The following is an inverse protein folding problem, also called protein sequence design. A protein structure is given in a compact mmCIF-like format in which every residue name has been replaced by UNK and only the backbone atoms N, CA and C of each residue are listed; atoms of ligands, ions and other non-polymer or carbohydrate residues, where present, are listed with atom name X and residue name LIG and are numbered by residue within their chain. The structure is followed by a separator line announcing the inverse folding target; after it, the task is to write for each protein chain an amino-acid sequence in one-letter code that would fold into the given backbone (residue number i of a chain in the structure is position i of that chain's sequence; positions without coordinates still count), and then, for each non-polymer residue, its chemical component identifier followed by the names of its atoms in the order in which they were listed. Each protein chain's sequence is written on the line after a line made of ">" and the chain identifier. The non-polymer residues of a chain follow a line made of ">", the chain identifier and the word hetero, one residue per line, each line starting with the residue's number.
data_IF_072802617028
#
_entry.id   IF_072802617028
#
_cell.length_a   1.000
_cell.length_b   1.000
_cell.length_c   1.000
_cell.angle_alpha   90.00
_cell.angle_beta   90.00
_cell.angle_gamma   90.00
#
_symmetry.space_group_name_H-M   'P 1'
#
loop_
_entity.id
_entity.type
_entity.pdbx_description
1 polymer ?
#
# COMPACT_ATOMS: atom_id res chain seq x y z
N UNK A 1 -11.15 -19.21 3.30
CA UNK A 1 -10.99 -18.88 2.15
C UNK A 1 -9.09 -19.51 1.64
N UNK A 2 -8.55 -19.53 2.61
CA UNK A 2 -7.65 -20.30 2.75
C UNK A 2 -7.11 -21.63 1.39
N UNK A 3 -8.55 -22.03 1.82
CA UNK A 3 -8.46 -23.46 1.26
C UNK A 3 -9.02 -23.39 -0.27
N UNK A 4 -9.97 -22.30 -0.92
CA UNK A 4 -10.13 -21.97 -1.40
C UNK A 4 -8.50 -21.64 -2.94
N UNK A 5 -7.91 -20.95 -2.39
CA UNK A 5 -6.26 -20.76 -2.93
C UNK A 5 -5.69 -22.16 -2.83
N UNK A 6 -5.51 -22.71 -1.87
CA UNK A 6 -4.99 -24.44 -1.97
C UNK A 6 -5.66 -25.03 -2.94
N UNK A 7 -6.77 -25.13 -3.30
CA UNK A 7 -7.45 -25.87 -4.63
C UNK A 7 -7.46 -25.67 -5.75
N UNK A 8 -7.52 -24.09 -5.78
CA UNK A 8 -6.85 -23.19 -7.40
C UNK A 8 -5.44 -24.16 -7.45
N UNK A 9 -4.60 -23.70 -6.73
CA UNK A 9 -3.20 -24.08 -6.93
C UNK A 9 -2.74 -26.15 -6.79
N UNK A 10 -3.52 -26.42 -6.46
CA UNK A 10 -3.30 -27.93 -6.58
C UNK A 10 -4.04 -28.11 -7.89
N UNK A 11 -4.93 -27.93 -8.45
CA UNK A 11 -5.61 -28.40 -9.81
C UNK A 11 -4.65 -27.34 -11.06
N UNK A 12 -3.87 -26.78 -10.43
CA UNK A 12 -2.78 -25.95 -11.78
C UNK A 12 -3.44 -25.03 -12.12
N UNK A 13 -4.67 -24.02 -11.15
CA UNK A 13 -5.16 -22.84 -11.70
C UNK A 13 -4.55 -21.40 -11.70
N UNK A 14 -4.46 -21.16 -11.95
CA UNK A 14 -3.97 -19.49 -12.64
C UNK A 14 -4.80 -18.27 -11.72
N UNK A 15 -3.27 -17.02 -11.43
CA UNK A 15 -4.44 -15.97 -10.95
C UNK A 15 -5.48 -15.65 -11.13
N UNK A 16 -5.60 -15.71 -12.93
CA UNK A 16 -6.87 -15.01 -13.49
C UNK A 16 -8.42 -16.01 -13.21
N UNK A 17 -7.81 -17.15 -13.03
CA UNK A 17 -9.04 -18.87 -12.17
C UNK A 17 -9.03 -18.22 -11.12
N UNK A 18 -7.88 -17.28 -10.13
CA UNK A 18 -8.31 -16.67 -8.91
C UNK A 18 -9.51 -15.92 -8.55
N UNK A 19 -9.37 -14.62 -9.72
CA UNK A 19 -9.58 -13.55 -9.57
C UNK A 19 -11.44 -13.76 -10.36
N UNK A 20 -11.26 -15.05 -11.33
CA UNK A 20 -12.69 -14.84 -11.67
C UNK A 20 -13.84 -16.20 -11.07
N UNK A 21 -13.07 -16.87 -9.74
CA UNK A 21 -14.08 -17.37 -8.70
C UNK A 21 -15.20 -16.54 -8.11
N UNK A 22 -16.29 -16.92 -9.20
CA UNK A 22 -17.34 -16.90 -7.99
C UNK A 22 -17.88 -17.69 -6.76
N UNK A 23 -17.19 -16.95 -5.57
CA UNK A 23 -17.88 -17.30 -3.77
C UNK A 23 -18.70 -17.26 -3.53
N UNK A 24 -19.31 -17.94 -2.62
CA UNK A 24 -20.74 -17.65 -2.09
C UNK A 24 -20.45 -16.45 -0.90
N UNK A 25 -21.33 -15.68 -1.20
CA UNK A 25 -21.84 -14.37 -0.46
C UNK A 25 -23.05 -14.16 -0.35
N UNK A 26 -22.76 -13.86 1.57
CA UNK A 26 -24.24 -13.79 2.29
C UNK A 26 -23.99 -12.20 2.66
N UNK A 27 -24.49 -11.26 2.53
CA UNK A 27 -24.29 -9.69 3.02
C UNK A 27 -23.90 -9.64 4.23
N UNK A 28 -24.90 -10.22 5.10
CA UNK A 28 -24.42 -10.46 6.54
C UNK A 28 -23.10 -10.59 7.43
N UNK A 29 -22.29 -11.74 6.29
CA UNK A 29 -21.26 -12.25 7.00
C UNK A 29 -20.36 -11.63 5.74
N UNK A 30 -20.33 -11.33 4.84
CA UNK A 30 -19.06 -11.33 3.82
C UNK A 30 -19.22 -9.90 3.00
N UNK A 31 -17.99 -9.30 2.72
CA UNK A 31 -18.13 -7.99 1.80
C UNK A 31 -18.22 -8.39 0.76
N UNK A 32 -19.14 -7.85 -0.81
CA UNK A 32 -19.68 -8.16 -1.56
C UNK A 32 -18.22 -8.32 -2.86
N UNK A 33 -17.01 -8.32 -2.10
CA UNK A 33 -15.68 -8.38 -3.12
C UNK A 33 -14.96 -8.99 -1.78
N UNK A 34 -14.67 -10.55 -2.22
CA UNK A 34 -14.15 -11.59 -1.51
C UNK A 34 -12.57 -11.10 -1.69
N UNK A 35 -11.80 -11.78 0.08
CA UNK A 35 -10.17 -11.22 -0.16
C UNK A 35 -9.36 -12.00 -1.01
N UNK A 36 -10.27 -12.83 -1.51
CA UNK A 36 -9.35 -14.05 -2.48
C UNK A 36 -9.33 -13.31 -3.63
N UNK A 37 -10.61 -12.55 -4.25
CA UNK A 37 -10.71 -11.79 -5.49
C UNK A 37 -9.24 -10.34 -4.96
N UNK A 38 -9.76 -9.83 -3.83
CA UNK A 38 -8.95 -8.86 -3.74
C UNK A 38 -7.05 -9.17 -3.78
N UNK A 39 -7.06 -10.36 -3.09
CA UNK A 39 -5.25 -10.72 -3.09
C UNK A 39 -5.40 -10.84 -4.39
N UNK A 40 -5.86 -11.78 -5.08
CA UNK A 40 -5.62 -11.91 -6.99
C UNK A 40 -5.67 -10.59 -7.69
N UNK A 41 -6.22 -9.72 -7.34
CA UNK A 41 -6.21 -8.62 -8.42
C UNK A 41 -4.48 -7.73 -7.94
N UNK A 42 -4.87 -7.54 -6.30
CA UNK A 42 -3.54 -7.21 -6.30
C UNK A 42 -2.03 -8.12 -6.91
N UNK A 43 -1.83 -9.38 -6.98
CA UNK A 43 -0.64 -9.80 -7.36
C UNK A 43 -1.23 -9.68 -8.95
N UNK A 44 -2.20 -9.65 -9.94
CA UNK A 44 -2.28 -9.02 -11.11
C UNK A 44 -1.76 -7.83 -11.26
N UNK A 45 -2.33 -6.73 -10.62
CA UNK A 45 -1.60 -4.81 -10.17
C UNK A 45 0.04 -5.20 -10.40
N UNK A 46 0.11 -6.40 -9.27
CA UNK A 46 1.99 -6.36 -9.41
C UNK A 46 2.95 -6.63 -10.98
N UNK A 47 2.15 -7.76 -11.32
CA UNK A 47 2.31 -8.17 -12.61
C UNK A 47 2.54 -7.79 -13.67
N UNK A 48 1.08 -6.98 -13.82
CA UNK A 48 1.19 -5.37 -14.73
C UNK A 48 1.89 -4.36 -14.25
N UNK A 49 2.87 -4.55 -13.31
CA UNK A 49 3.52 -3.14 -13.40
C UNK A 49 2.85 -2.03 -12.74
N UNK A 50 1.59 -2.25 -12.58
CA UNK A 50 0.71 -1.18 -12.38
C UNK A 50 0.75 -0.67 -10.62
N UNK A 51 1.57 -1.74 -9.40
CA UNK A 51 1.98 -1.58 -8.12
C UNK A 51 3.17 -1.84 -8.16
N UNK A 52 3.90 -1.28 -7.19
CA UNK A 52 5.62 -1.57 -6.72
C UNK A 52 5.40 -1.50 -5.24
N UNK A 53 5.03 -2.32 -5.04
CA UNK A 53 5.58 -2.40 -3.30
C UNK A 53 7.42 -2.72 -3.03
N UNK A 54 7.33 -2.22 -1.44
CA UNK A 54 8.49 -2.73 -0.95
C UNK A 54 7.85 -2.86 0.39
N UNK A 55 8.74 -4.30 0.92
CA UNK A 55 9.05 -4.70 2.23
C UNK A 55 8.80 -3.54 3.58
N UNK A 56 8.13 -3.40 4.80
CA UNK A 56 8.80 -2.74 5.65
C UNK A 56 9.93 -2.44 6.38
N UNK A 57 10.47 -3.55 5.89
CA UNK A 57 12.23 -3.53 6.42
C UNK A 57 12.91 -2.57 5.55
N UNK A 58 12.62 -3.00 3.88
CA UNK A 58 13.38 -2.27 2.64
C UNK A 58 13.27 -0.74 3.13
N UNK A 59 11.80 -0.53 3.36
CA UNK A 59 11.38 0.85 3.17
C UNK A 59 12.35 1.49 4.86
N UNK A 60 12.30 0.97 6.10
CA UNK A 60 12.70 1.14 6.99
C UNK A 60 14.12 1.54 6.70
N UNK A 61 14.95 0.56 6.25
CA UNK A 61 16.51 0.73 5.49
C UNK A 61 16.79 2.15 4.73
N UNK A 62 16.04 2.52 3.75
CA UNK A 62 16.39 2.73 2.79
C UNK A 62 16.40 4.33 3.05
N UNK A 63 15.10 4.66 3.96
CA UNK A 63 14.51 6.12 4.47
C UNK A 63 15.96 6.63 5.62
N UNK A 64 16.23 5.84 6.47
CA UNK A 64 17.44 5.51 7.38
C UNK A 64 18.29 5.91 6.84
N UNK A 65 18.80 5.29 5.40
CA UNK A 65 20.41 6.05 4.77
C UNK A 65 19.95 6.68 3.69
N UNK A 66 19.07 7.52 3.83
CA UNK A 66 18.29 8.91 3.32
C UNK A 66 18.81 8.82 1.98
N UNK A 67 18.09 7.45 1.26
CA UNK A 67 18.09 7.29 -0.09
C UNK A 67 16.50 6.89 -0.17
N UNK A 68 15.70 7.39 0.23
CA UNK A 68 14.25 7.93 0.21
C UNK A 68 13.59 8.03 1.41
N UNK A 69 12.39 8.88 1.04
CA UNK A 69 11.31 9.72 2.35
C UNK A 69 9.72 8.54 2.00
N UNK A 70 9.70 8.83 3.24
CA UNK A 70 8.05 7.81 3.50
C UNK A 70 7.54 9.37 3.21
N UNK A 71 6.49 9.02 2.68
CA UNK A 71 5.15 9.72 2.19
C UNK A 71 3.64 9.47 2.49
N UNK A 72 3.37 9.80 4.30
CA UNK A 72 2.51 9.67 4.83
C UNK A 72 1.19 10.00 4.25
N UNK A 73 0.50 9.27 3.74
CA UNK A 73 -0.88 10.07 3.20
C UNK A 73 -2.21 9.83 3.78
N UNK A 74 -2.07 9.61 5.14
CA UNK A 74 -3.14 9.87 5.98
C UNK A 74 -3.70 11.18 6.34
N UNK A 75 -4.80 11.39 7.10
CA UNK A 75 -5.43 12.52 7.68
C UNK A 75 -4.69 13.16 8.33
N UNK A 76 -4.56 14.35 9.11
CA UNK A 76 -3.81 14.63 10.03
C UNK A 76 -4.11 13.74 11.44
N UNK A 77 -5.55 14.21 11.29
CA UNK A 77 -5.97 13.57 12.95
C UNK A 77 -5.43 12.01 12.94
N UNK A 78 -5.28 11.00 12.01
CA UNK A 78 -4.95 9.83 11.69
C UNK A 78 -3.05 9.18 12.41
N UNK A 79 -2.67 10.74 11.46
CA UNK A 79 -1.19 10.58 12.33
C UNK A 79 -0.81 11.39 13.88
N UNK A 80 -1.85 11.76 14.08
CA UNK A 80 -1.69 12.07 16.08
C UNK A 80 -2.39 11.33 16.22
N UNK A 81 -2.83 10.28 16.14
CA UNK A 81 -3.47 8.63 16.71
C UNK A 81 -2.26 7.47 16.93
N UNK A 82 -1.24 7.31 15.77
CA UNK A 82 -0.41 6.73 15.54
C UNK A 82 0.45 7.36 14.59
N UNK A 83 2.02 7.74 15.16
CA UNK A 83 2.80 8.11 14.66
C UNK A 83 4.14 6.89 14.02
N UNK A 84 4.74 7.32 13.08
CA UNK A 84 5.37 5.67 12.86
C UNK A 84 6.90 6.12 13.11
N UNK A 85 7.57 5.65 13.80
CA UNK A 85 8.96 6.17 14.39
C UNK A 85 9.96 5.64 13.63
N UNK A 86 10.37 6.60 12.69
CA UNK A 86 11.86 6.19 11.95
C UNK A 86 12.95 7.57 12.00
N UNK A 87 14.01 7.09 11.85
CA UNK A 87 15.14 7.76 12.09
C UNK A 87 15.76 8.21 10.15
N UNK A 88 14.39 9.56 9.75
CA UNK A 88 14.29 9.22 8.43
C UNK A 88 13.20 10.56 8.06
N UNK A 89 13.06 10.97 7.28
CA UNK A 89 12.26 12.43 6.42
C UNK A 89 11.06 11.69 5.97
N UNK A 90 10.11 11.95 6.72
CA UNK A 90 8.41 11.40 6.39
C UNK A 90 7.61 12.87 5.87
N UNK A 91 7.22 13.03 5.03
CA UNK A 91 6.52 14.08 4.44
C UNK A 91 5.05 13.93 4.32
N UNK A 92 4.06 14.52 5.49
CA UNK A 92 2.93 14.22 5.52
C UNK A 92 2.11 15.05 4.24
N UNK A 93 1.28 14.63 3.71
CA UNK A 93 0.58 15.21 2.49
C UNK A 93 -0.82 14.06 2.73
N UNK A 94 -1.76 14.70 2.80
CA UNK A 94 -3.25 13.63 2.93
C UNK A 94 -3.61 13.15 1.37
N UNK A 95 -3.84 12.01 1.09
CA UNK A 95 -4.56 11.89 -0.16
C UNK A 95 -5.06 12.67 -0.85
N UNK A 96 -6.28 13.66 -0.35
CA UNK A 96 -6.90 14.34 -0.85
C UNK A 96 -6.42 15.96 -1.46
N UNK A 97 -4.96 16.25 -0.78
CA UNK A 97 -4.21 17.08 -0.94
C UNK A 97 -2.94 17.30 -2.04
N UNK A 98 -3.02 15.63 -1.92
CA UNK A 98 -1.46 15.58 -2.65
C UNK A 98 -1.54 16.01 -4.05
N UNK A 99 -2.71 15.54 -5.14
CA UNK A 99 -2.86 16.55 -6.77
C UNK A 99 -2.43 18.19 -6.45
N UNK A 100 -2.70 18.62 -5.08
CA UNK A 100 -2.26 20.01 -5.51
C UNK A 100 -1.00 20.46 -4.48
N UNK A 101 -0.41 19.61 -3.98
CA UNK A 101 1.05 19.76 -3.33
C UNK A 101 1.93 18.95 -4.46
N UNK A 102 1.79 18.09 -5.09
CA UNK A 102 2.77 16.83 -5.57
C UNK A 102 3.90 17.43 -6.28
N UNK A 103 3.45 18.73 -6.87
CA UNK A 103 4.69 19.89 -7.53
C UNK A 103 5.82 19.99 -6.31
N UNK A 104 5.88 20.18 -5.06
CA UNK A 104 6.78 20.60 -4.13
C UNK A 104 7.33 19.33 -3.67
N UNK A 105 6.91 18.29 -4.16
CA UNK A 105 8.01 17.30 -3.92
C UNK A 105 9.27 16.30 -5.09
N UNK A 106 10.32 16.34 -4.60
CA UNK A 106 11.62 16.31 -5.50
C UNK A 106 11.37 14.82 -6.32
N UNK A 107 11.14 14.83 -7.72
CA UNK A 107 10.72 13.84 -8.62
C UNK A 107 11.99 12.77 -8.77
N UNK A 108 13.18 13.32 -8.89
CA UNK A 108 14.77 12.52 -8.36
C UNK A 108 14.58 11.34 -7.33
N UNK A 109 13.70 11.99 -5.90
CA UNK A 109 14.32 11.08 -4.90
C UNK A 109 13.00 10.11 -5.16
N UNK A 110 13.61 8.76 -4.03
CA UNK A 110 12.36 7.96 -4.08
C UNK A 110 11.63 8.35 -2.99
N UNK A 111 10.31 7.59 -3.14
CA UNK A 111 8.96 8.02 -1.96
C UNK A 111 8.72 6.74 -1.97
N UNK A 112 8.24 6.45 -0.61
CA UNK A 112 7.62 5.23 -0.35
C UNK A 112 6.24 6.25 0.15
N UNK A 113 5.23 5.89 -0.23
CA UNK A 113 3.86 5.97 -0.14
C UNK A 113 3.26 4.87 1.40
N UNK A 114 2.70 5.10 1.93
CA UNK A 114 1.97 4.38 2.90
C UNK A 114 0.74 5.16 3.46
N UNK A 115 0.04 4.28 4.17
CA UNK A 115 -1.04 4.92 5.04
C UNK A 115 -1.78 3.81 6.20
N UNK A 116 -3.15 3.35 6.14
CA UNK A 116 -3.01 2.62 7.14
C UNK A 116 -3.19 1.46 6.83
N UNK A 117 -3.93 1.14 5.50
CA UNK A 117 -4.52 -0.22 5.36
C UNK A 117 -3.53 -0.98 3.41
N UNK A 118 -3.15 0.21 3.25
CA UNK A 118 -2.61 -0.18 1.73
C UNK A 118 -3.36 0.63 0.23
N UNK A 119 -4.58 0.71 0.59
CA UNK A 119 -5.36 1.18 -0.51
C UNK A 119 -5.25 2.38 -0.93
N UNK A 120 -4.94 3.70 0.24
CA UNK A 120 -4.56 5.25 -0.34
C UNK A 120 -3.25 5.20 -0.50
N UNK A 121 -2.80 4.49 -0.11
CA UNK A 121 -0.94 4.35 -0.67
C UNK A 121 -0.81 3.97 -1.74
N UNK A 122 -1.37 2.82 -2.64
CA UNK A 122 -1.69 2.25 -4.03
C UNK A 122 -2.12 3.62 -4.72
N UNK A 123 -3.40 4.30 -4.50
CA UNK A 123 -4.13 5.50 -4.74
C UNK A 123 -3.15 7.06 -4.95
N UNK A 124 -2.20 6.68 -4.17
CA UNK A 124 -1.08 7.77 -4.40
C UNK A 124 -0.23 7.82 -5.17
N UNK A 125 0.19 6.51 -5.09
CA UNK A 125 1.69 5.55 -5.99
C UNK A 125 1.14 6.23 -7.60
N UNK A 126 -0.35 5.93 -8.00
CA UNK A 126 -0.73 6.22 -9.19
C UNK A 126 -1.04 7.61 -9.53
N UNK A 127 -1.68 8.38 -8.39
CA UNK A 127 -1.30 9.73 -8.74
C UNK A 127 0.02 10.68 -8.66
N UNK A 128 0.85 10.30 -8.19
CA UNK A 128 1.96 10.58 -8.47
C UNK A 128 2.67 10.28 -9.88
N UNK A 129 2.19 8.79 -10.17
CA UNK A 129 2.71 8.64 -11.84
C UNK A 129 2.09 9.36 -12.52
N UNK A 130 0.68 9.55 -12.77
CA UNK A 130 0.21 10.36 -13.54
C UNK A 130 1.30 11.87 -13.30
N UNK A 131 1.63 12.74 -12.42
CA UNK A 131 2.03 13.62 -12.27
C UNK A 131 3.61 13.65 -12.54
N UNK A 132 4.22 12.95 -13.55
CA UNK A 132 5.25 12.25 -13.80
C UNK A 132 6.47 12.05 -12.80
N UNK A 133 6.30 11.67 -11.24
CA UNK A 133 7.15 11.05 -10.27
C UNK A 133 6.39 9.78 -10.37
N UNK A 134 7.94 9.43 -10.88
CA UNK A 134 7.97 7.30 -11.26
C UNK A 134 8.44 6.92 -10.15
N UNK A 135 9.49 7.22 -9.57
CA UNK A 135 10.08 6.84 -8.85
C UNK A 135 9.55 6.52 -7.18
N UNK A 136 8.27 5.78 -7.07
CA UNK A 136 7.58 5.88 -5.76
C UNK A 136 7.23 4.20 -6.12
N UNK A 137 7.35 3.80 -4.48
CA UNK A 137 6.51 2.31 -3.86
C UNK A 137 5.42 2.37 -2.79
N UNK A 138 4.93 1.63 -2.60
CA UNK A 138 3.85 1.56 -1.50
C UNK A 138 4.57 0.53 -0.54
N UNK A 139 4.71 1.08 0.39
CA UNK A 139 4.50 0.13 1.80
C UNK A 139 4.01 -0.82 1.99
N UNK A 140 4.35 -1.86 1.96
CA UNK A 140 3.39 -3.61 2.13
C UNK A 140 3.31 -3.72 3.37
N UNK A 141 1.80 -3.62 3.60
CA UNK A 141 1.05 -3.85 4.84
C UNK A 141 0.87 -2.44 5.98
N UNK A 142 1.49 -1.49 5.36
CA UNK A 142 1.35 -0.15 6.02
C UNK A 142 1.61 0.10 7.24
N UNK A 143 0.62 0.94 8.09
CA UNK A 143 1.47 1.06 9.48
C UNK A 143 0.82 0.28 10.14
N UNK A 144 -0.42 -0.53 9.79
CA UNK A 144 -1.06 -1.82 10.72
C UNK A 144 -0.01 -2.28 11.14
N UNK A 145 0.96 -3.14 9.69
CA UNK A 145 1.71 -4.11 9.91
C UNK A 145 3.01 -4.09 9.95
N UNK A 146 3.76 -2.35 10.47
CA UNK A 146 4.44 -1.75 10.65
C UNK A 146 4.95 -2.61 12.22
N UNK A 147 6.58 -3.77 11.94
CA UNK A 147 6.82 -4.48 12.96
C UNK A 147 8.09 -3.87 13.93
N UNK A 148 7.84 -2.54 13.46
CA UNK A 148 8.58 -1.19 14.53
C UNK A 148 7.68 -0.35 15.15
N UNK A 149 8.55 0.36 16.34
CA UNK A 149 7.91 0.93 17.61
C UNK A 149 7.39 1.57 16.41
N UNK A 150 5.78 2.28 17.13
CA UNK A 150 4.71 3.55 16.87
C UNK A 150 4.80 4.26 17.91
N UNK A 151 4.68 5.85 18.01
CA UNK A 151 4.30 6.72 18.99
C UNK A 151 2.71 6.65 18.92
N UNK A 152 1.64 5.75 19.86
CA UNK A 152 0.54 6.04 20.00
C UNK A 152 0.39 7.02 21.02
N UNK A 153 -0.39 8.19 20.82
CA UNK A 153 -1.02 9.41 21.90
C UNK A 153 -1.47 8.41 22.07
N UNK A 154 -2.16 8.13 23.40
CA UNK A 154 -2.72 7.45 24.42
C UNK A 154 -3.67 8.93 25.11
#
# INVERSE_FOLDING_TARGET
>A
LIDVVAVVLDFGGTIDDLFDIDLSYAPPYNSPIDMVATAANTVMNKLAHKFTGISAAEAKEKVEKKEAIFLDVRTPGECQNIELECDGEICQISLGELRARMEGLDKDQEIIAFCKLGQRGYEAQCILREGNITNVKVMEGDIIAWPYCCKSMI
#
